data_IF_565657239182
#
_entry.id   IF_565657239182
#
_cell.length_a   1.000
_cell.length_b   1.000
_cell.length_c   1.000
_cell.angle_alpha   90.00
_cell.angle_beta   90.00
_cell.angle_gamma   90.00
#
_symmetry.space_group_name_H-M   'P 1'
#
loop_
_entity.id
_entity.type
_entity.pdbx_description
1 polymer ?
#
# COMPACT_ATOMS: atom_id res chain seq x y z
N UNK A 1 -12.13 23.37 23.61
CA UNK A 1 -10.52 22.68 23.32
C UNK A 1 -9.83 22.15 24.02
N UNK A 2 -9.98 20.26 23.63
CA UNK A 2 -9.08 19.58 24.06
C UNK A 2 -8.81 18.37 23.46
N UNK A 3 -8.17 18.64 22.29
CA UNK A 3 -7.68 17.92 21.47
C UNK A 3 -6.74 16.62 22.40
N UNK A 4 -7.03 15.54 23.06
CA UNK A 4 -6.18 14.74 23.69
C UNK A 4 -5.83 14.04 22.37
N UNK A 5 -4.02 14.48 21.39
CA UNK A 5 -3.49 13.27 20.87
C UNK A 5 -3.18 12.96 21.77
N UNK A 6 -3.65 11.04 21.88
CA UNK A 6 -3.32 9.90 22.16
C UNK A 6 -2.26 9.66 21.84
N UNK A 7 -0.60 10.37 21.42
CA UNK A 7 0.63 9.68 21.15
C UNK A 7 0.66 8.68 21.52
N UNK A 8 0.51 7.43 20.46
CA UNK A 8 0.23 5.76 20.72
C UNK A 8 1.85 5.56 20.73
N UNK A 9 2.65 5.50 22.12
CA UNK A 9 4.22 5.13 21.94
C UNK A 9 3.65 3.97 21.43
N UNK A 10 4.68 3.18 20.18
CA UNK A 10 4.43 2.25 19.56
C UNK A 10 5.59 1.59 20.62
N UNK A 11 5.60 1.08 21.35
CA UNK A 11 5.98 -0.53 21.94
C UNK A 11 6.13 -1.50 20.82
N UNK A 12 7.21 -1.32 20.44
CA UNK A 12 7.51 -2.90 19.55
C UNK A 12 7.31 -3.84 20.09
N UNK A 13 6.15 -4.33 20.06
CA UNK A 13 5.48 -5.79 20.06
C UNK A 13 6.53 -6.74 20.25
N UNK A 14 6.50 -8.00 21.52
CA UNK A 14 7.21 -8.57 21.29
C UNK A 14 6.72 -10.06 20.54
N UNK A 15 5.42 -9.91 20.09
CA UNK A 15 4.36 -11.10 19.44
C UNK A 15 5.17 -10.42 17.40
N UNK A 16 5.51 -8.87 17.30
CA UNK A 16 5.62 -8.26 15.71
C UNK A 16 6.88 -9.01 15.83
N UNK A 17 7.85 -8.62 16.81
CA UNK A 17 9.31 -9.51 16.57
C UNK A 17 9.26 -11.06 15.82
N UNK A 18 8.36 -11.91 16.68
CA UNK A 18 8.32 -12.99 16.59
C UNK A 18 7.56 -13.79 15.64
N UNK A 19 6.75 -13.00 14.88
CA UNK A 19 6.28 -13.08 13.78
C UNK A 19 7.30 -12.57 12.66
N UNK A 20 7.95 -11.54 12.51
CA UNK A 20 8.85 -11.41 11.57
C UNK A 20 9.83 -12.38 11.97
N UNK A 21 10.79 -12.75 13.03
CA UNK A 21 11.21 -14.31 12.97
C UNK A 21 10.54 -15.49 12.50
N UNK A 22 9.22 -15.62 12.64
CA UNK A 22 9.27 -16.63 12.21
C UNK A 22 8.91 -16.83 10.56
N UNK A 23 8.80 -15.65 9.54
CA UNK A 23 8.69 -15.62 8.20
C UNK A 23 10.10 -15.44 7.76
N UNK A 24 11.09 -15.32 8.57
CA UNK A 24 12.49 -15.29 8.41
C UNK A 24 12.82 -17.08 8.09
N UNK A 25 12.63 -17.44 9.74
CA UNK A 25 12.87 -18.59 9.76
C UNK A 25 12.11 -19.81 8.72
N UNK A 26 11.46 -19.37 8.24
CA UNK A 26 10.34 -20.09 6.69
C UNK A 26 11.07 -19.92 5.57
N UNK A 27 11.06 -19.00 5.50
CA UNK A 27 12.28 -18.75 4.30
C UNK A 27 13.60 -19.19 4.01
N UNK A 28 14.56 -19.31 5.35
CA UNK A 28 15.65 -20.17 5.15
C UNK A 28 15.07 -21.83 5.68
N UNK A 29 14.01 -22.18 6.26
CA UNK A 29 13.97 -23.75 5.89
C UNK A 29 13.38 -24.04 4.57
N UNK A 30 12.95 -22.66 3.78
CA UNK A 30 13.07 -23.12 2.34
C UNK A 30 14.00 -23.03 1.53
N UNK A 31 15.07 -22.24 1.57
CA UNK A 31 16.10 -22.13 0.89
C UNK A 31 17.06 -23.47 1.28
N UNK A 32 17.05 -24.14 2.62
CA UNK A 32 17.83 -25.18 2.99
C UNK A 32 17.12 -26.47 2.33
N UNK A 33 15.36 -26.56 2.19
CA UNK A 33 15.04 -27.70 1.90
C UNK A 33 15.23 -27.30 0.12
N UNK A 34 15.06 -26.66 -0.56
CA UNK A 34 15.61 -26.25 -2.24
C UNK A 34 16.48 -27.25 -2.77
N UNK A 35 17.77 -26.82 -2.14
CA UNK A 35 19.14 -27.80 -2.79
C UNK A 35 19.54 -29.24 -2.19
N UNK A 36 18.14 -29.57 -1.26
CA UNK A 36 18.07 -31.16 -1.01
C UNK A 36 17.20 -31.65 -2.09
N UNK A 37 16.55 -31.11 -3.05
CA UNK A 37 16.26 -31.78 -4.29
C UNK A 37 16.87 -31.82 -5.49
N UNK A 38 17.95 -31.10 -5.56
CA UNK A 38 18.76 -30.37 -6.68
C UNK A 38 20.18 -30.90 -6.05
N UNK A 39 21.07 -32.14 -6.88
CA UNK A 39 22.27 -32.61 -6.58
C UNK A 39 23.01 -32.85 -5.94
N UNK A 40 23.70 -33.83 -4.97
CA UNK A 40 24.43 -34.07 -4.01
C UNK A 40 25.82 -33.18 -4.13
N UNK A 41 26.30 -33.51 -4.94
CA UNK A 41 27.58 -32.72 -5.61
C UNK A 41 28.60 -31.42 -5.40
N UNK A 42 27.62 -30.61 -4.91
CA UNK A 42 28.03 -29.17 -5.25
C UNK A 42 28.11 -28.23 -4.24
N UNK A 43 28.75 -28.46 -3.19
CA UNK A 43 29.48 -27.75 -1.69
C UNK A 43 27.75 -26.44 -1.52
N UNK A 44 26.67 -26.88 -1.91
CA UNK A 44 25.47 -25.98 -1.03
C UNK A 44 25.40 -26.24 0.47
N UNK A 45 25.54 -27.02 1.13
CA UNK A 45 25.41 -27.83 2.24
C UNK A 45 25.64 -26.90 3.43
N UNK A 46 27.19 -26.21 3.19
CA UNK A 46 27.74 -25.43 4.45
C UNK A 46 27.02 -23.96 4.03
N UNK A 47 26.42 -23.56 2.67
CA UNK A 47 25.98 -22.77 2.95
C UNK A 47 24.18 -22.31 3.77
N UNK A 48 23.71 -23.82 3.37
CA UNK A 48 22.60 -23.56 4.27
C UNK A 48 22.55 -24.40 5.76
N UNK A 49 23.73 -24.68 6.23
CA UNK A 49 24.65 -24.52 7.82
C UNK A 49 24.22 -23.09 7.78
N UNK A 50 25.10 -22.23 7.40
CA UNK A 50 26.05 -21.17 7.62
C UNK A 50 24.24 -20.46 8.12
N UNK A 51 23.40 -20.21 6.63
CA UNK A 51 22.14 -20.11 6.72
C UNK A 51 21.34 -19.63 8.16
N UNK A 52 21.24 -21.66 8.34
CA UNK A 52 20.59 -22.22 9.50
C UNK A 52 21.07 -21.60 11.11
N UNK A 53 22.29 -21.14 11.48
CA UNK A 53 22.99 -21.24 12.50
C UNK A 53 23.32 -19.87 12.55
N UNK A 54 23.39 -18.46 11.51
CA UNK A 54 23.43 -17.56 11.49
C UNK A 54 21.17 -16.75 11.90
N UNK A 55 20.84 -18.07 11.45
CA UNK A 55 19.19 -18.15 11.88
C UNK A 55 18.97 -18.09 13.03
N UNK A 56 19.58 -18.86 13.64
CA UNK A 56 19.31 -19.42 15.39
C UNK A 56 20.09 -18.41 16.03
N UNK A 57 21.44 -17.28 15.57
CA UNK A 57 22.03 -16.31 16.35
C UNK A 57 21.28 -15.60 16.67
N UNK A 58 20.89 -15.13 15.26
CA UNK A 58 20.03 -13.85 15.06
C UNK A 58 18.41 -14.12 16.37
N UNK A 59 18.29 -15.35 16.56
CA UNK A 59 16.74 -15.76 17.19
C UNK A 59 17.21 -15.60 18.78
N UNK A 60 18.07 -15.57 18.84
CA UNK A 60 18.54 -15.68 20.61
C UNK A 60 19.25 -14.52 21.00
N UNK A 61 19.65 -13.37 19.87
CA UNK A 61 20.12 -12.04 21.02
C UNK A 61 18.82 -10.86 20.33
N UNK A 62 18.26 -10.57 21.45
CA UNK A 62 17.25 -9.52 21.31
C UNK A 62 17.04 -8.33 21.39
N UNK A 63 18.40 -8.51 21.61
CA UNK A 63 19.64 -6.78 21.24
C UNK A 63 19.81 -6.28 19.92
N UNK A 64 19.75 -7.02 19.41
CA UNK A 64 20.39 -7.10 17.85
C UNK A 64 19.15 -6.56 16.71
N UNK A 65 18.19 -7.73 17.04
CA UNK A 65 17.13 -7.78 16.14
C UNK A 65 16.11 -6.67 16.61
N UNK A 66 15.94 -6.09 17.45
CA UNK A 66 15.08 -4.84 17.61
C UNK A 66 15.40 -3.61 16.57
N UNK A 67 16.84 -3.11 16.60
CA UNK A 67 16.98 -2.38 16.11
C UNK A 67 17.37 -2.66 14.51
N UNK A 68 17.40 -4.09 13.82
CA UNK A 68 17.17 -4.37 12.40
C UNK A 68 15.89 -4.64 11.97
N UNK A 69 14.69 -4.38 12.98
CA UNK A 69 12.96 -4.73 12.81
C UNK A 69 13.33 -3.14 12.42
N UNK A 70 13.39 -2.16 13.44
CA UNK A 70 13.04 -0.94 13.28
C UNK A 70 13.80 -0.31 12.19
N UNK A 71 14.83 -0.48 11.57
CA UNK A 71 15.26 0.03 10.56
C UNK A 71 14.49 -0.91 8.86
N UNK A 72 14.32 -1.81 9.19
CA UNK A 72 13.71 -2.88 8.21
C UNK A 72 12.02 -1.88 8.01
N UNK A 73 11.34 -1.59 8.92
CA UNK A 73 10.01 -1.10 8.80
C UNK A 73 10.69 0.27 8.81
N UNK A 74 11.40 0.92 8.56
CA UNK A 74 11.50 2.40 8.34
C UNK A 74 11.33 2.41 6.82
N UNK A 75 12.34 1.43 6.42
CA UNK A 75 12.66 1.50 4.75
C UNK A 75 11.12 0.61 4.61
N UNK A 76 10.52 0.11 4.54
CA UNK A 76 8.77 -0.53 4.56
C UNK A 76 8.20 0.56 4.04
N UNK A 77 8.59 1.32 5.14
CA UNK A 77 7.66 2.86 5.58
C UNK A 77 7.95 3.74 4.33
N UNK A 78 8.96 3.96 3.91
CA UNK A 78 9.73 4.70 2.90
C UNK A 78 9.16 4.29 1.50
N UNK A 79 9.54 3.02 1.56
CA UNK A 79 8.87 2.04 -0.14
C UNK A 79 7.83 2.48 -0.06
N UNK A 80 6.98 2.10 0.67
CA UNK A 80 5.39 2.21 0.90
C UNK A 80 5.22 3.77 0.48
N UNK A 81 5.37 4.43 1.21
CA UNK A 81 5.14 6.19 0.67
C UNK A 81 5.55 6.24 -1.00
N UNK A 82 6.78 5.22 -1.60
CA UNK A 82 7.32 6.02 -3.15
C UNK A 82 5.96 4.74 -3.76
N UNK A 83 5.41 4.01 -3.41
CA UNK A 83 4.97 3.08 -4.16
C UNK A 83 3.35 3.70 -3.91
N UNK A 84 2.85 4.11 -3.05
CA UNK A 84 1.65 4.95 -2.39
C UNK A 84 1.36 5.85 -4.13
N UNK A 85 2.49 6.91 -4.04
CA UNK A 85 2.38 7.99 -4.59
C UNK A 85 2.83 7.76 -6.52
N UNK A 86 3.67 6.24 -6.48
CA UNK A 86 3.77 5.62 -7.67
C UNK A 86 2.11 5.45 -8.55
N UNK A 87 1.08 4.52 -7.66
CA UNK A 87 0.47 4.27 -8.31
C UNK A 87 -0.62 5.03 -8.43
N UNK A 88 -0.72 6.01 -7.59
CA UNK A 88 -1.84 7.29 -7.55
C UNK A 88 -1.42 8.06 -8.85
N UNK A 89 -0.16 8.38 -9.23
CA UNK A 89 0.33 8.66 -10.36
C UNK A 89 -0.09 8.08 -11.69
N UNK A 90 -0.04 6.62 -11.51
CA UNK A 90 0.16 6.04 -12.81
C UNK A 90 -1.85 5.71 -12.82
N UNK A 91 -1.97 5.62 -12.23
CA UNK A 91 -3.94 5.89 -12.31
C UNK A 91 -4.49 7.19 -12.44
N UNK A 92 -3.89 8.19 -12.40
CA UNK A 92 -4.30 9.57 -12.52
C UNK A 92 -3.64 9.76 -14.50
N UNK A 93 -2.42 9.75 -14.55
CA UNK A 93 -2.56 9.21 -15.76
C UNK A 93 -2.47 8.66 -16.70
N UNK A 94 -2.48 7.08 -16.64
CA UNK A 94 -2.99 6.32 -17.02
C UNK A 94 -4.20 6.07 -17.44
N UNK A 95 -5.47 6.17 -16.41
CA UNK A 95 -6.94 5.99 -16.54
C UNK A 95 -7.41 7.17 -16.79
N UNK A 96 -7.27 7.87 -15.54
CA UNK A 96 -8.37 9.04 -15.10
C UNK A 96 -8.02 10.68 -16.64
N UNK A 97 -6.70 10.51 -16.81
CA UNK A 97 -6.06 11.89 -17.89
C UNK A 97 -6.87 11.26 -19.32
N UNK A 98 -6.50 10.55 -20.05
CA UNK A 98 -6.58 9.59 -21.28
C UNK A 98 -8.73 9.61 -20.73
N UNK A 99 -9.55 9.09 -20.55
CA UNK A 99 -10.99 9.31 -20.00
C UNK A 99 -11.09 10.60 -20.55
N UNK A 100 -10.73 11.61 -19.39
CA UNK A 100 -11.00 13.23 -19.41
C UNK A 100 -10.59 13.40 -20.72
N UNK A 101 -9.43 13.44 -21.53
CA UNK A 101 -8.80 13.34 -22.55
C UNK A 101 -10.15 13.23 -23.62
N UNK A 102 -10.72 11.99 -23.34
CA UNK A 102 -11.22 11.42 -24.21
C UNK A 102 -12.98 11.86 -24.06
N UNK A 103 -13.27 12.38 -23.29
CA UNK A 103 -14.77 13.07 -22.77
C UNK A 103 -14.60 14.25 -23.52
N UNK A 104 -13.01 15.37 -23.41
CA UNK A 104 -12.98 16.11 -24.19
C UNK A 104 -13.38 16.02 -25.32
N UNK A 105 -12.14 15.43 -25.99
CA UNK A 105 -12.86 15.46 -27.69
C UNK A 105 -14.25 15.13 -28.41
N UNK A 106 -14.98 14.29 -27.39
CA UNK A 106 -16.36 14.08 -27.58
C UNK A 106 -17.22 15.22 -27.83
N UNK A 107 -16.57 16.32 -26.83
CA UNK A 107 -17.56 17.63 -26.53
C UNK A 107 -18.81 17.04 -25.92
N UNK A 108 -18.62 16.38 -25.38
CA UNK A 108 -20.36 16.09 -24.38
C UNK A 108 -20.01 16.94 -23.15
N UNK A 109 -20.91 18.13 -23.29
CA UNK A 109 -20.73 18.90 -22.24
C UNK A 109 -22.00 18.65 -21.18
N UNK A 110 -21.78 18.09 -20.73
CA UNK A 110 -22.16 16.50 -19.62
C UNK A 110 -22.44 17.50 -18.33
N UNK A 111 -22.14 18.39 -18.59
CA UNK A 111 -21.90 19.51 -17.35
C UNK A 111 -22.38 21.06 -17.36
N UNK A 112 -22.61 21.35 -18.58
CA UNK A 112 -23.01 22.39 -19.39
C UNK A 112 -22.08 23.10 -19.13
N UNK A 113 -20.75 23.19 -19.09
CA UNK A 113 -19.88 24.03 -18.48
C UNK A 113 -19.40 25.60 -18.82
N UNK A 114 -19.58 25.66 -19.85
CA UNK A 114 -19.40 26.78 -20.98
C UNK A 114 -20.67 27.78 -20.29
N UNK A 115 -19.67 29.07 -19.62
CA UNK A 115 -20.66 30.08 -19.26
C UNK A 115 -21.01 30.46 -21.09
N UNK A 116 -22.61 30.88 -20.54
CA UNK A 116 -23.36 30.91 -21.76
C UNK A 116 -23.83 32.61 -21.53
N UNK A 117 -22.86 33.69 -21.96
CA UNK A 117 -23.37 35.16 -21.75
C UNK A 117 -24.76 35.35 -22.27
N UNK A 118 -25.14 34.41 -23.31
CA UNK A 118 -26.71 34.75 -23.85
C UNK A 118 -27.89 34.91 -23.03
N UNK A 119 -27.16 33.77 -21.68
CA UNK A 119 -28.37 33.06 -20.99
C UNK A 119 -28.53 33.92 -19.19
N UNK A 120 -29.27 34.65 -19.19
CA UNK A 120 -29.82 36.07 -17.54
C UNK A 120 -29.69 34.71 -16.50
N UNK A 121 -30.30 33.32 -16.45
CA UNK A 121 -30.15 32.50 -15.27
C UNK A 121 -29.72 30.70 -15.85
N UNK A 122 -28.48 30.38 -15.15
CA UNK A 122 -28.82 28.65 -15.24
C UNK A 122 -29.62 28.20 -14.32
N UNK A 123 -30.51 28.82 -14.16
CA UNK A 123 -31.49 27.79 -13.46
C UNK A 123 -32.73 27.28 -14.06
N UNK A 124 -32.69 26.31 -13.79
CA UNK A 124 -33.76 25.18 -14.43
C UNK A 124 -34.89 25.51 -14.24
N UNK A 125 -36.09 26.24 -14.85
CA UNK A 125 -37.24 26.88 -14.39
C UNK A 125 -38.14 25.14 -14.19
N UNK A 126 -38.63 24.50 -13.13
CA UNK A 126 -39.18 23.45 -13.19
C UNK A 126 -41.01 23.54 -13.68
N UNK A 127 -41.12 23.34 -14.34
CA UNK A 127 -43.04 23.54 -14.94
C UNK A 127 -44.02 22.47 -14.25
N UNK A 128 -43.21 21.29 -13.47
CA UNK A 128 -44.07 20.43 -12.37
C UNK A 128 -43.80 20.80 -11.21
N UNK A 129 -44.32 20.59 -10.25
CA UNK A 129 -44.00 20.34 -9.13
C UNK A 129 -43.64 19.01 -8.71
N UNK A 130 -43.17 18.24 -7.48
CA UNK A 130 -42.98 17.13 -7.74
C UNK A 130 -44.19 16.71 -6.39
N UNK A 131 -44.75 15.80 -7.00
CA UNK A 131 -45.72 15.06 -6.32
C UNK A 131 -45.36 13.97 -5.13
N UNK A 132 -43.80 13.77 -5.35
CA UNK A 132 -43.28 12.97 -4.33
C UNK A 132 -42.13 12.83 -3.95
N UNK A 133 -42.12 12.92 -2.59
CA UNK A 133 -40.35 12.88 -2.13
C UNK A 133 -39.82 11.87 -1.57
N UNK A 134 -40.23 10.43 -2.59
CA UNK A 134 -40.11 8.95 -2.49
C UNK A 134 -38.49 8.77 -3.09
N UNK A 135 -37.53 9.95 -3.84
CA UNK A 135 -36.49 9.29 -3.93
C UNK A 135 -35.49 11.03 -4.89
N UNK A 136 -35.57 11.73 -3.39
CA UNK A 136 -35.39 13.20 -3.29
C UNK A 136 -33.53 12.97 -3.14
N UNK A 137 -33.15 11.95 -2.85
CA UNK A 137 -31.76 11.87 -2.60
C UNK A 137 -31.25 10.08 -3.58
#
# INVERSE_FOLDING_TARGET
>A
MKHCEATNSHTISTKDLRIFLAIWAGIFILLAIFPLFRDPQTTPRLWAIIACIVSIVLMCIPRVIVPFYRLWILLGEAIGFVISRTILAILFFGIFTPIALFFRLIKRDVLHQKPNKAIQSYFIQRTQQPQSMKNQF
#
